data_IF_189428699518
#
_entry.id   IF_189428699518
#
_cell.length_a   1.000
_cell.length_b   1.000
_cell.length_c   1.000
_cell.angle_alpha   90.00
_cell.angle_beta   90.00
_cell.angle_gamma   90.00
#
_symmetry.space_group_name_H-M   'P 1'
#
loop_
_entity.id
_entity.type
_entity.pdbx_description
1 polymer ?
#
# COMPACT_ATOMS: atom_id res chain seq x y z
N UNK A 1 -19.73 -0.15 7.32
CA UNK A 1 -18.42 -0.68 7.66
C UNK A 1 -17.59 -0.96 6.03
N UNK A 2 -18.50 -1.30 5.17
CA UNK A 2 -17.78 -0.82 3.37
C UNK A 2 -17.54 0.65 3.32
N UNK A 3 -18.27 1.58 3.64
CA UNK A 3 -17.55 2.95 4.05
C UNK A 3 -16.15 3.12 4.53
N UNK A 4 -15.89 2.52 5.56
CA UNK A 4 -14.62 2.28 6.41
C UNK A 4 -13.14 1.93 5.80
N UNK A 5 -13.99 0.77 5.01
CA UNK A 5 -12.92 0.21 4.13
C UNK A 5 -12.58 0.88 3.03
N UNK A 6 -13.35 1.52 2.60
CA UNK A 6 -13.38 2.38 1.78
C UNK A 6 -12.25 3.51 1.50
N UNK A 7 -12.76 4.20 2.51
CA UNK A 7 -11.69 5.28 3.18
C UNK A 7 -10.20 4.53 3.15
N UNK A 8 -10.33 3.88 4.10
CA UNK A 8 -8.84 3.27 4.62
C UNK A 8 -8.32 2.93 3.22
N UNK A 9 -9.04 2.31 2.31
CA UNK A 9 -8.28 1.93 0.98
C UNK A 9 -7.75 3.30 -0.14
N UNK A 10 -8.85 4.22 0.09
CA UNK A 10 -8.09 6.04 -0.43
C UNK A 10 -7.00 6.08 -0.22
N UNK A 11 -6.62 6.14 1.78
CA UNK A 11 -5.89 6.51 2.45
C UNK A 11 -4.63 5.28 2.06
N UNK A 12 -4.70 4.50 1.53
CA UNK A 12 -3.11 3.41 1.21
C UNK A 12 -3.13 4.07 0.01
N UNK A 13 -3.70 4.13 -0.82
CA UNK A 13 -4.01 4.75 -2.10
C UNK A 13 -3.31 5.80 -2.46
N UNK A 14 -3.57 6.68 -1.52
CA UNK A 14 -3.04 8.16 -1.24
C UNK A 14 -1.60 8.81 -1.25
N UNK A 15 -1.38 7.62 0.47
CA UNK A 15 0.09 7.26 1.00
C UNK A 15 0.77 6.85 0.10
N UNK A 16 0.47 5.59 -0.39
CA UNK A 16 1.66 5.14 -1.84
C UNK A 16 1.85 5.88 -2.70
N UNK A 17 1.52 6.56 -3.31
CA UNK A 17 1.10 7.66 -4.33
C UNK A 17 2.30 8.87 -3.63
N UNK A 18 2.21 9.41 -2.57
CA UNK A 18 3.06 10.42 -2.25
C UNK A 18 4.47 9.69 -1.69
N UNK A 19 4.82 8.41 -1.55
CA UNK A 19 5.89 7.35 -1.04
C UNK A 19 6.78 7.31 -2.31
N UNK A 20 6.01 6.62 -3.75
CA UNK A 20 6.55 6.14 -4.37
C UNK A 20 6.81 6.91 -6.01
N UNK A 21 5.61 7.70 -5.92
CA UNK A 21 5.22 8.00 -7.51
C UNK A 21 6.44 8.77 -8.22
N UNK A 22 7.74 9.57 -7.29
CA UNK A 22 8.80 10.15 -8.18
C UNK A 22 9.96 9.43 -8.21
N UNK A 23 9.99 8.07 -7.17
CA UNK A 23 11.03 7.19 -7.52
C UNK A 23 11.19 6.32 -8.46
N UNK A 24 10.40 6.47 -9.22
CA UNK A 24 10.83 6.36 -10.67
C UNK A 24 11.50 7.30 -11.44
N UNK A 25 11.49 8.69 -11.44
CA UNK A 25 11.90 9.79 -11.93
C UNK A 25 13.03 10.36 -11.45
N UNK A 26 13.45 9.88 -10.39
CA UNK A 26 14.80 10.41 -9.48
C UNK A 26 15.83 10.56 -10.06
N UNK A 27 16.20 9.44 -10.68
CA UNK A 27 17.49 9.42 -11.50
C UNK A 27 17.58 9.89 -12.91
N UNK A 28 16.58 10.64 -13.41
CA UNK A 28 16.11 11.16 -14.40
C UNK A 28 16.42 12.93 -14.16
N UNK A 29 15.73 13.43 -12.93
CA UNK A 29 16.07 14.36 -12.13
C UNK A 29 17.35 14.39 -11.99
N UNK A 30 18.25 13.29 -11.05
CA UNK A 30 19.61 13.04 -10.51
C UNK A 30 20.60 13.33 -11.61
N UNK A 31 20.44 12.86 -12.60
CA UNK A 31 21.09 13.23 -14.26
C UNK A 31 21.07 14.43 -14.71
N UNK A 32 20.31 15.74 -14.06
CA UNK A 32 20.30 16.77 -15.05
C UNK A 32 19.62 16.96 -16.28
N UNK A 33 18.77 15.75 -16.21
CA UNK A 33 18.20 15.86 -17.83
C UNK A 33 16.82 16.46 -17.74
N UNK A 34 16.19 16.82 -16.36
CA UNK A 34 14.98 17.28 -16.29
C UNK A 34 14.64 18.16 -14.83
N UNK A 35 14.19 19.35 -15.44
CA UNK A 35 13.75 20.25 -13.90
C UNK A 35 12.61 19.12 -13.25
N UNK A 36 12.46 19.52 -11.75
CA UNK A 36 12.03 18.53 -11.39
C UNK A 36 10.65 18.22 -11.27
N UNK A 37 9.67 19.46 -11.38
CA UNK A 37 8.71 19.66 -11.94
C UNK A 37 8.37 18.63 -13.22
N UNK A 38 8.95 19.04 -14.18
CA UNK A 38 8.85 18.33 -15.21
C UNK A 38 9.16 16.97 -15.41
N UNK A 39 9.88 16.14 -14.29
CA UNK A 39 10.05 14.56 -13.78
C UNK A 39 8.70 14.47 -13.18
N UNK A 40 8.33 15.29 -12.14
CA UNK A 40 6.97 14.86 -11.23
C UNK A 40 6.12 14.91 -12.18
N UNK A 41 6.14 15.52 -12.89
CA UNK A 41 4.88 15.25 -14.01
C UNK A 41 4.90 14.14 -14.91
N UNK A 42 5.90 13.66 -15.48
CA UNK A 42 5.60 12.62 -16.05
C UNK A 42 5.72 11.64 -14.82
N UNK A 43 6.08 11.24 -14.15
CA UNK A 43 6.07 10.43 -12.86
C UNK A 43 4.35 10.04 -12.23
N UNK A 44 4.04 11.48 -12.52
CA UNK A 44 1.78 11.03 -12.19
C UNK A 44 1.64 10.43 -13.35
N UNK A 45 1.75 11.21 -14.98
CA UNK A 45 1.31 10.38 -15.60
C UNK A 45 1.32 9.02 -15.76
N UNK A 46 2.86 8.42 -15.58
CA UNK A 46 2.96 7.14 -15.57
C UNK A 46 2.11 6.45 -14.73
N UNK A 47 2.32 6.57 -13.18
CA UNK A 47 1.37 5.74 -12.51
C UNK A 47 0.48 5.98 -12.98
N UNK A 48 -0.22 7.47 -13.19
CA UNK A 48 -1.81 7.07 -13.70
C UNK A 48 -2.06 5.70 -15.12
N UNK A 49 -1.23 5.92 -16.00
CA UNK A 49 -1.17 5.26 -16.91
C UNK A 49 -0.52 3.83 -16.73
N UNK A 50 0.11 3.30 -16.18
CA UNK A 50 0.19 2.22 -15.06
C UNK A 50 -0.85 1.76 -14.13
N UNK A 51 -1.71 2.73 -13.63
CA UNK A 51 -2.98 2.04 -12.49
C UNK A 51 -4.29 1.82 -13.60
N UNK A 52 -4.56 2.71 -14.23
CA UNK A 52 -5.33 2.25 -15.49
C UNK A 52 -4.97 0.84 -16.63
N UNK A 53 -3.46 0.54 -17.18
CA UNK A 53 -3.38 -0.62 -17.68
C UNK A 53 -3.51 -1.53 -16.85
N UNK A 54 -3.60 -1.59 -15.72
CA UNK A 54 -3.46 -2.72 -14.26
C UNK A 54 -5.20 -3.02 -14.18
N UNK A 55 -5.51 -2.28 -14.50
CA UNK A 55 -7.06 -2.47 -14.50
C UNK A 55 -7.68 -3.70 -15.31
N UNK A 56 -6.61 -3.38 -16.76
CA UNK A 56 -6.89 -3.74 -17.73
C UNK A 56 -6.39 -5.69 -17.51
N UNK A 57 -5.22 -5.66 -16.76
CA UNK A 57 -4.59 -6.63 -16.43
C UNK A 57 -4.76 -7.50 -15.44
N UNK A 58 -5.37 -6.92 -14.65
CA UNK A 58 -6.10 -7.33 -13.11
C UNK A 58 -5.75 -8.96 -12.59
N UNK A 59 -6.27 -9.94 -13.56
CA UNK A 59 -6.09 -11.11 -13.65
C UNK A 59 -4.58 -11.57 -12.76
N UNK A 60 -3.77 -11.59 -12.99
CA UNK A 60 -2.66 -11.56 -12.46
C UNK A 60 -2.13 -10.77 -11.39
N UNK A 61 -2.84 -9.36 -11.26
CA UNK A 61 -2.33 -9.17 -10.06
C UNK A 61 -3.28 -9.11 -8.88
N UNK A 62 -4.45 -9.79 -8.66
CA UNK A 62 -5.26 -9.97 -7.86
C UNK A 62 -4.79 -10.89 -7.31
N UNK A 63 -3.94 -11.91 -8.22
CA UNK A 63 -3.53 -13.02 -6.83
C UNK A 63 -2.45 -12.68 -5.90
N UNK A 64 -1.52 -11.80 -6.55
CA UNK A 64 -0.40 -11.67 -5.64
C UNK A 64 -0.78 -10.63 -4.39
N UNK A 65 -1.57 -9.98 -4.42
CA UNK A 65 -1.87 -9.19 -2.94
C UNK A 65 -3.59 -10.02 -2.76
N UNK A 66 -3.65 -11.14 -3.04
CA UNK A 66 -4.72 -12.12 -1.96
C UNK A 66 -4.90 -11.99 -0.82
N UNK A 67 -3.86 -12.24 -0.53
CA UNK A 67 -3.20 -12.36 1.25
C UNK A 67 -3.26 -14.15 1.41
N UNK A 68 -3.40 -15.01 0.37
CA UNK A 68 -3.75 -16.32 0.51
C UNK A 68 -2.46 -16.77 1.19
N UNK A 69 -2.67 -17.99 2.04
CA UNK A 69 -1.75 -18.56 2.71
C UNK A 69 -0.97 -17.93 3.87
N UNK A 70 -0.85 -16.52 4.01
CA UNK A 70 -0.85 -15.65 5.17
C UNK A 70 -1.68 -15.77 6.55
N UNK A 71 -2.70 -15.59 6.44
CA UNK A 71 -4.18 -15.15 7.50
C UNK A 71 -5.09 -16.66 6.93
N UNK A 72 -5.79 -17.09 7.94
CA UNK A 72 -7.10 -18.13 7.75
C UNK A 72 -7.78 -16.88 7.22
N UNK A 73 -9.12 -17.86 5.99
CA UNK A 73 -9.98 -16.52 5.32
C UNK A 73 -10.99 -16.19 6.25
N UNK A 74 -11.14 -16.89 7.33
CA UNK A 74 -12.10 -16.41 7.63
C UNK A 74 -11.98 -15.01 8.68
N UNK A 75 -10.42 -14.73 9.60
CA UNK A 75 -9.95 -13.55 9.20
C UNK A 75 -9.96 -12.56 8.18
N UNK A 76 -9.45 -13.22 7.12
CA UNK A 76 -9.61 -11.77 6.10
C UNK A 76 -10.79 -11.68 5.34
N UNK A 77 -11.81 -12.36 5.60
CA UNK A 77 -13.31 -11.63 5.43
C UNK A 77 -13.85 -11.12 6.19
N UNK A 78 -13.30 -10.64 7.65
CA UNK A 78 -13.76 -9.57 8.32
C UNK A 78 -13.44 -8.18 7.40
N UNK A 79 -14.43 -7.50 7.40
CA UNK A 79 -14.11 -6.06 7.42
C UNK A 79 -13.18 -5.37 7.98
N UNK A 80 -13.21 -5.11 9.74
CA UNK A 80 -13.03 -4.53 10.60
C UNK A 80 -11.53 -4.92 10.63
N UNK A 81 -10.90 -6.43 10.74
CA UNK A 81 -9.51 -6.42 10.41
C UNK A 81 -8.96 -5.85 8.93
N UNK A 82 -9.50 -6.08 7.38
CA UNK A 82 -9.10 -5.48 6.59
C UNK A 82 -9.16 -3.67 6.54
N UNK A 83 -10.26 -2.96 7.24
CA UNK A 83 -9.90 -1.49 7.69
C UNK A 83 -8.85 -1.47 8.43
N UNK A 84 -8.58 -2.03 9.57
CA UNK A 84 -7.40 -1.88 10.68
C UNK A 84 -6.12 -2.24 9.71
N UNK A 85 -5.81 -2.96 9.01
CA UNK A 85 -4.67 -3.14 8.16
C UNK A 85 -4.23 -2.10 7.60
N UNK A 86 -5.18 -1.66 6.60
CA UNK A 86 -5.47 -0.52 5.22
C UNK A 86 -4.86 0.45 6.56
N UNK A 87 -5.60 0.42 7.67
CA UNK A 87 -5.29 2.49 8.29
C UNK A 87 -3.97 2.47 9.21
N UNK A 88 -3.52 1.29 9.28
CA UNK A 88 -2.09 1.18 9.80
C UNK A 88 -1.12 1.22 8.60
N UNK A 89 -1.24 0.45 7.73
CA UNK A 89 -0.38 0.44 6.86
C UNK A 89 -0.53 2.09 5.89
N UNK A 90 -1.51 2.74 6.01
CA UNK A 90 -1.49 3.82 5.36
C UNK A 90 -1.09 5.10 6.22
N UNK A 91 -0.92 4.95 7.68
CA UNK A 91 -0.49 5.58 8.81
C UNK A 91 0.73 5.59 8.62
N UNK A 92 1.57 4.46 8.34
CA UNK A 92 3.29 4.01 8.60
C UNK A 92 3.49 4.51 7.33
N UNK A 93 3.19 4.22 6.28
CA UNK A 93 3.98 4.54 5.03
C UNK A 93 3.70 6.43 4.71
N UNK A 94 2.49 7.54 5.44
CA UNK A 94 2.58 8.49 5.32
C UNK A 94 3.20 9.17 6.52
N UNK A 95 3.30 8.63 7.69
CA UNK A 95 4.13 9.36 8.44
C UNK A 95 5.53 9.56 7.97
N UNK A 96 6.34 7.94 7.49
CA UNK A 96 7.38 7.80 6.74
C UNK A 96 8.06 8.80 5.78
N UNK A 97 6.62 9.08 4.93
CA UNK A 97 7.13 10.08 3.47
C UNK A 97 7.25 11.33 4.14
N UNK A 98 6.13 11.51 5.03
CA UNK A 98 6.11 13.17 5.67
C UNK A 98 7.36 13.32 6.48
N UNK A 99 8.27 12.26 7.10
CA UNK A 99 9.70 12.44 7.85
C UNK A 99 10.83 11.97 5.94
N UNK A 100 10.20 12.08 5.02
CA UNK A 100 11.66 11.82 3.97
C UNK A 100 12.10 10.27 3.69
N UNK A 101 11.57 9.15 4.67
CA UNK A 101 11.97 7.93 4.33
C UNK A 101 11.37 7.03 3.42
N UNK A 102 12.04 6.62 2.19
CA UNK A 102 11.86 5.85 1.14
C UNK A 102 11.36 4.46 1.96
N UNK A 103 10.06 4.16 1.73
CA UNK A 103 9.38 3.59 2.61
C UNK A 103 8.72 2.16 1.51
N UNK A 104 8.48 1.04 1.73
CA UNK A 104 7.40 -0.28 1.44
C UNK A 104 6.36 -0.08 1.70
N UNK A 105 5.60 -0.21 0.56
CA UNK A 105 4.26 0.04 1.45
C UNK A 105 3.50 -1.51 1.46
N UNK A 106 4.40 -2.42 0.62
CA UNK A 106 3.54 -3.63 0.36
C UNK A 106 4.30 -4.44 2.40
N UNK A 107 5.07 -3.93 2.47
CA UNK A 107 5.27 -4.22 3.88
C UNK A 107 4.83 -3.62 5.10
N UNK A 108 4.67 -2.46 5.07
CA UNK A 108 4.05 -1.99 5.76
C UNK A 108 2.39 -2.49 5.91
N UNK A 109 2.22 -3.41 4.56
CA UNK A 109 0.59 -3.73 4.72
C UNK A 109 1.08 -5.21 4.96
N UNK A 110 1.43 -5.99 4.74
CA UNK A 110 2.20 -7.27 4.85
C UNK A 110 2.08 -7.14 7.11
N UNK A 111 2.97 -6.63 7.21
CA UNK A 111 3.46 -6.00 8.87
C UNK A 111 2.40 -5.97 9.38
N UNK A 112 1.22 -4.73 8.94
CA UNK A 112 -0.27 -4.50 9.62
C UNK A 112 -1.36 -6.20 9.85
N UNK A 113 -1.19 -7.24 8.29
CA UNK A 113 -1.65 -8.29 8.62
C UNK A 113 -1.12 -9.65 9.32
N UNK A 114 -0.32 -9.81 9.52
CA UNK A 114 0.87 -10.79 10.23
C UNK A 114 0.63 -10.40 11.70
N UNK A 115 1.15 -8.76 12.52
CA UNK A 115 1.78 -9.00 13.57
C UNK A 115 0.01 -8.84 14.70
N UNK A 116 -1.11 -8.11 14.03
CA UNK A 116 -2.07 -8.80 14.93
C UNK A 116 -3.04 -10.21 14.65
N UNK A 117 -2.84 -10.79 13.43
CA UNK A 117 -3.08 -11.79 13.58
C UNK A 117 -2.45 -13.24 14.42
N UNK A 118 -1.29 -12.74 14.64
CA UNK A 118 0.13 -13.49 15.72
C UNK A 118 -0.04 -12.86 17.14
N UNK A 119 -0.80 -12.05 17.50
CA UNK A 119 -1.40 -11.39 18.92
C UNK A 119 -2.69 -12.18 18.89
N UNK A 120 -3.59 -12.41 17.89
CA UNK A 120 -4.82 -13.30 18.03
C UNK A 120 -4.78 -14.83 18.47
N UNK A 121 -3.79 -14.85 17.53
CA UNK A 121 -3.63 -16.33 17.76
C UNK A 121 -2.59 -16.84 19.17
N UNK A 122 -1.71 -15.94 19.63
CA UNK A 122 -0.97 -16.41 20.85
C UNK A 122 -2.37 -16.10 22.11
N UNK A 123 -3.36 -15.43 21.76
CA UNK A 123 -4.09 -15.14 22.97
C UNK A 123 -5.20 -16.20 23.12
N UNK A 124 -5.53 -16.86 21.99
CA UNK A 124 -6.02 -18.07 21.58
C UNK A 124 -5.90 -19.21 22.32
N UNK A 125 -4.15 -19.36 22.20
CA UNK A 125 -3.50 -20.90 22.74
C UNK A 125 -3.19 -20.59 24.56
N UNK A 126 -3.58 -18.97 24.92
CA UNK A 126 -3.14 -19.55 26.20
C UNK A 126 -4.80 -18.60 27.04
N UNK A 127 -5.39 -19.41 26.61
CA UNK A 127 -7.10 -19.70 26.89
C UNK A 127 -7.31 -20.85 27.19
#
# INVERSE_FOLDING_TARGET
>A
MEFIVFIAALSVAFSNGANDNFKGFATVWGAGLLSYRSALMLATFATLAGSLASLLLSQTLVQQFSGKGLVPDVIVSNLSFIASVASAGAITVFLATRLGFPVSTTHALLGGLIEPYRVCRRLFYLS
#
